data_IF_995612700957
#
_entry.id   IF_995612700957
#
_cell.length_a   1.000
_cell.length_b   1.000
_cell.length_c   1.000
_cell.angle_alpha   90.00
_cell.angle_beta   90.00
_cell.angle_gamma   90.00
#
_symmetry.space_group_name_H-M   'P 1'
#
loop_
_entity.id
_entity.type
_entity.pdbx_description
1 polymer ?
#
# COMPACT_ATOMS: atom_id res chain seq x y z
N UNK A 1 -18.84 -20.26 1.53
CA UNK A 1 -18.88 -18.73 1.72
C UNK A 1 -17.31 -18.50 1.84
N UNK A 2 -16.93 -17.12 1.04
CA UNK A 2 -15.24 -16.88 1.34
C UNK A 2 -14.84 -16.66 2.38
N UNK A 3 -13.74 -17.31 3.08
CA UNK A 3 -13.48 -17.65 3.91
C UNK A 3 -11.61 -16.38 4.30
N UNK A 4 -12.29 -15.48 4.00
CA UNK A 4 -11.23 -14.32 3.88
C UNK A 4 -10.76 -14.06 5.09
N UNK A 5 -9.51 -14.63 5.15
CA UNK A 5 -8.96 -13.40 6.22
C UNK A 5 -8.01 -12.46 6.42
N UNK A 6 -8.09 -11.77 7.79
CA UNK A 6 -7.72 -10.63 7.56
C UNK A 6 -6.83 -10.76 8.70
N UNK A 7 -5.54 -9.92 8.38
CA UNK A 7 -4.56 -9.93 9.22
C UNK A 7 -4.60 -8.04 9.54
N UNK A 8 -4.50 -7.54 10.64
CA UNK A 8 -4.18 -6.38 10.95
C UNK A 8 -3.33 -6.38 11.88
N UNK A 9 -2.38 -4.96 11.88
CA UNK A 9 -1.45 -4.99 13.11
C UNK A 9 -2.07 -4.58 14.43
N UNK A 10 -1.52 -5.11 15.50
CA UNK A 10 -1.63 -4.95 16.89
C UNK A 10 -0.59 -4.17 17.38
N UNK A 11 -0.91 -3.08 18.54
CA UNK A 11 -0.57 -2.08 19.52
C UNK A 11 1.14 -2.79 19.91
N UNK A 12 1.18 -4.36 19.79
CA UNK A 12 2.33 -4.50 20.41
C UNK A 12 3.57 -5.12 19.51
N UNK A 13 3.29 -4.58 18.13
CA UNK A 13 4.11 -5.14 16.78
C UNK A 13 3.23 -6.44 16.18
N UNK A 14 2.56 -6.76 16.98
CA UNK A 14 2.55 -8.19 16.37
C UNK A 14 1.14 -8.09 15.07
N UNK A 15 0.54 -8.88 15.08
CA UNK A 15 -1.05 -9.26 14.04
C UNK A 15 -2.23 -9.77 14.70
N UNK A 16 -3.52 -9.11 14.55
CA UNK A 16 -4.83 -9.56 14.86
C UNK A 16 -5.29 -10.29 13.78
N UNK A 17 -5.66 -11.73 13.51
CA UNK A 17 -6.17 -12.44 12.74
C UNK A 17 -7.77 -12.50 12.84
N UNK A 18 -8.62 -12.21 11.77
CA UNK A 18 -10.19 -12.39 11.76
C UNK A 18 -10.16 -13.37 10.90
N UNK A 19 -11.68 -14.01 10.67
CA UNK A 19 -12.09 -14.23 9.39
C UNK A 19 -13.66 -13.58 9.25
N UNK A 20 -13.87 -13.63 7.75
CA UNK A 20 -15.05 -12.36 7.55
C UNK A 20 -14.59 -11.19 7.40
N UNK A 21 -15.56 -10.26 7.87
CA UNK A 21 -16.02 -8.95 7.71
C UNK A 21 -15.08 -8.35 8.99
N UNK A 22 -14.56 -7.00 8.49
CA UNK A 22 -14.08 -5.55 9.03
C UNK A 22 -15.54 -5.90 10.87
N UNK A 23 -14.23 -5.81 11.56
CA UNK A 23 -15.47 -6.19 12.86
C UNK A 23 -15.49 -7.61 13.17
N UNK A 24 -15.12 -8.71 13.07
CA UNK A 24 -14.94 -9.99 13.27
C UNK A 24 -14.02 -10.19 14.65
N UNK A 25 -14.78 -10.51 15.72
CA UNK A 25 -13.80 -10.92 16.53
C UNK A 25 -12.81 -11.75 16.58
N UNK A 26 -11.23 -11.19 17.05
CA UNK A 26 -10.16 -11.96 17.13
C UNK A 26 -10.11 -13.64 16.86
N UNK A 27 -9.43 -14.15 16.13
CA UNK A 27 -9.63 -15.77 16.44
C UNK A 27 -8.01 -15.89 16.83
N UNK A 28 -7.13 -14.87 16.47
CA UNK A 28 -5.69 -15.12 17.25
C UNK A 28 -4.75 -14.15 16.68
N UNK A 29 -3.91 -14.64 17.01
CA UNK A 29 -2.47 -13.64 16.59
C UNK A 29 -1.32 -13.99 15.74
N UNK A 30 -0.97 -15.56 15.36
CA UNK A 30 0.04 -15.39 14.47
C UNK A 30 -0.27 -16.22 13.06
N UNK A 31 0.58 -14.84 12.57
CA UNK A 31 0.64 -14.72 11.27
C UNK A 31 0.85 -15.66 10.14
N UNK A 32 1.59 -16.56 10.65
CA UNK A 32 2.35 -17.97 10.16
C UNK A 32 1.01 -18.89 10.19
N UNK A 33 0.12 -18.76 11.05
CA UNK A 33 -1.07 -19.58 11.37
C UNK A 33 -1.77 -19.52 9.65
N UNK A 34 -1.35 -18.23 8.70
CA UNK A 34 -2.39 -17.79 7.19
C UNK A 34 -1.42 -18.35 5.62
N UNK A 35 -0.31 -18.43 6.59
CA UNK A 35 1.17 -18.75 5.72
C UNK A 35 0.64 -19.91 4.99
N UNK A 36 0.82 -19.95 3.19
CA UNK A 36 0.79 -21.21 2.84
C UNK A 36 -1.06 -22.07 3.11
N UNK A 37 -1.98 -21.76 3.93
CA UNK A 37 -3.38 -21.85 4.17
C UNK A 37 -3.68 -21.22 2.27
N UNK A 38 -4.55 -21.26 1.40
CA UNK A 38 -4.96 -21.10 -0.14
C UNK A 38 -6.30 -20.69 0.09
N UNK A 39 -6.45 -19.83 1.51
CA UNK A 39 -7.96 -18.58 1.61
C UNK A 39 -6.73 -16.88 1.32
N UNK A 40 -7.87 -16.68 0.38
CA UNK A 40 -7.21 -14.99 0.01
C UNK A 40 -7.58 -14.00 1.51
N UNK A 41 -5.97 -13.95 1.97
CA UNK A 41 -5.60 -12.98 2.95
C UNK A 41 -5.50 -11.41 3.06
N UNK A 42 -6.15 -11.10 3.69
CA UNK A 42 -6.29 -9.48 3.26
C UNK A 42 -4.75 -8.67 4.59
N UNK A 43 -3.96 -8.60 3.94
CA UNK A 43 -2.72 -7.40 5.23
C UNK A 43 -3.52 -6.08 5.45
N UNK A 44 -3.43 -5.50 6.65
CA UNK A 44 -3.96 -4.54 6.87
C UNK A 44 -2.47 -3.59 7.45
N UNK A 45 -1.91 -2.73 6.45
CA UNK A 45 -0.77 -2.17 6.80
C UNK A 45 -0.90 -0.77 7.76
N UNK A 46 -0.28 -0.52 9.00
CA UNK A 46 -0.75 0.80 9.84
C UNK A 46 -0.52 2.33 8.97
N UNK A 47 -1.53 2.55 9.16
CA UNK A 47 -0.97 4.12 7.78
C UNK A 47 0.10 5.12 8.01
N UNK A 48 0.70 4.81 9.22
CA UNK A 48 1.88 5.25 9.89
C UNK A 48 3.45 4.98 8.80
N UNK A 49 2.97 3.84 8.58
CA UNK A 49 3.96 3.50 7.41
C UNK A 49 3.80 3.71 5.93
N UNK A 50 2.84 4.20 5.72
CA UNK A 50 2.06 5.06 4.49
C UNK A 50 2.21 6.09 4.29
N UNK A 51 3.06 6.87 3.65
CA UNK A 51 3.50 8.10 2.75
C UNK A 51 2.27 8.31 1.60
N UNK A 52 1.53 9.29 2.09
CA UNK A 52 0.68 9.85 1.12
C UNK A 52 1.16 10.97 0.89
N UNK A 53 0.89 11.23 -0.62
CA UNK A 53 1.14 12.92 -1.57
C UNK A 53 0.50 12.82 -2.71
N UNK A 54 0.20 14.34 -2.86
CA UNK A 54 -0.48 14.78 -4.16
C UNK A 54 0.88 14.88 -4.82
N UNK A 55 0.72 14.17 -6.67
CA UNK A 55 2.05 15.09 -7.07
C UNK A 55 1.13 15.70 -8.52
N UNK A 56 1.62 16.92 -8.85
CA UNK A 56 1.18 17.29 -10.45
C UNK A 56 2.61 16.92 -11.64
N UNK A 57 2.26 16.64 -12.65
CA UNK A 57 2.24 16.18 -13.54
C UNK A 57 1.94 16.97 -15.01
N UNK A 58 3.24 17.13 -16.32
CA UNK A 58 2.05 17.36 -17.31
C UNK A 58 1.35 16.48 -18.11
N UNK A 59 0.13 17.07 -18.28
CA UNK A 59 -0.78 16.00 -19.09
C UNK A 59 0.00 15.26 -20.69
N UNK A 60 0.65 13.95 -19.90
CA UNK A 60 1.04 12.97 -20.90
C UNK A 60 0.63 12.02 -20.64
N UNK A 61 1.11 11.13 -22.21
CA UNK A 61 0.41 9.30 -21.87
C UNK A 61 0.81 8.56 -20.57
N UNK A 62 -0.78 7.98 -20.07
CA UNK A 62 -0.66 7.81 -18.71
C UNK A 62 0.88 6.49 -18.56
N UNK A 63 0.99 5.90 -19.89
CA UNK A 63 2.12 5.36 -19.86
C UNK A 63 3.56 5.58 -18.94
N UNK A 64 3.74 6.71 -19.02
CA UNK A 64 4.93 7.82 -18.13
C UNK A 64 4.98 7.98 -16.57
N UNK A 65 3.03 7.60 -16.28
CA UNK A 65 3.39 8.19 -15.23
C UNK A 65 4.00 7.03 -14.12
N UNK A 66 4.25 6.34 -14.59
CA UNK A 66 5.01 5.09 -13.00
C UNK A 66 6.55 5.89 -13.01
N UNK A 67 6.71 5.94 -14.26
CA UNK A 67 8.24 6.51 -14.16
C UNK A 67 8.63 8.25 -13.18
N UNK A 68 7.44 8.70 -13.66
CA UNK A 68 7.59 9.93 -12.94
C UNK A 68 6.97 10.20 -12.01
N UNK A 69 6.20 9.01 -11.13
CA UNK A 69 6.22 8.81 -9.90
C UNK A 69 6.98 8.45 -9.19
N UNK A 70 8.30 7.34 -9.72
CA UNK A 70 9.20 6.74 -9.13
C UNK A 70 10.28 8.12 -8.58
N UNK A 71 10.52 8.82 -9.76
CA UNK A 71 11.30 9.97 -9.64
C UNK A 71 11.10 10.78 -8.71
N UNK A 72 9.93 11.18 -8.38
CA UNK A 72 8.91 12.04 -7.19
C UNK A 72 9.71 10.94 -5.93
N UNK A 73 9.37 9.81 -5.75
CA UNK A 73 9.84 8.91 -4.23
C UNK A 73 10.92 9.17 -4.28
N UNK A 74 11.73 8.89 -5.29
CA UNK A 74 13.62 9.22 -5.01
C UNK A 74 13.38 10.46 -4.55
N UNK A 75 13.33 11.33 -5.09
CA UNK A 75 13.44 13.26 -5.22
C UNK A 75 13.25 13.48 -3.88
N UNK A 76 12.19 12.62 -2.48
CA UNK A 76 11.83 12.89 -1.73
C UNK A 76 12.02 12.78 -0.70
N UNK A 77 13.01 11.02 -0.83
CA UNK A 77 13.92 10.25 -0.09
C UNK A 77 12.61 9.22 0.55
N UNK A 78 11.89 8.75 -0.45
CA UNK A 78 10.85 8.17 0.18
C UNK A 78 10.85 6.44 -0.57
N UNK A 79 11.98 6.71 -1.64
CA UNK A 79 12.02 5.19 -2.11
C UNK A 79 13.07 4.45 -0.59
N UNK A 80 13.01 3.18 -0.42
CA UNK A 80 13.46 2.35 -0.26
C UNK A 80 14.77 1.96 -0.18
N UNK A 81 15.30 2.13 0.94
CA UNK A 81 17.21 1.94 0.85
C UNK A 81 17.84 0.72 1.14
N UNK A 82 17.07 -0.27 0.01
CA UNK A 82 17.35 -1.93 0.32
C UNK A 82 18.17 -2.87 -0.75
N UNK A 83 18.89 -3.83 -1.15
CA UNK A 83 18.99 -4.48 -1.81
C UNK A 83 18.48 -5.01 -3.24
N UNK A 84 17.92 -3.69 -4.08
CA UNK A 84 17.69 -3.75 -5.31
C UNK A 84 15.62 -4.46 -5.28
N UNK A 85 14.89 -4.19 -4.06
CA UNK A 85 13.61 -4.14 -4.42
C UNK A 85 12.86 -3.20 -4.37
N UNK A 86 12.36 -2.99 -5.06
CA UNK A 86 11.09 -2.15 -6.12
C UNK A 86 10.48 -1.61 -4.80
N UNK A 87 10.11 -0.22 -4.53
CA UNK A 87 9.53 0.45 -3.35
C UNK A 87 7.88 0.18 -3.56
N UNK A 88 7.69 -0.50 -2.55
CA UNK A 88 6.21 -0.69 -2.86
C UNK A 88 5.28 0.90 -2.65
N UNK A 89 4.39 0.81 -3.94
CA UNK A 89 3.52 2.22 -4.20
C UNK A 89 2.72 1.72 -5.04
N UNK A 90 1.67 2.49 -4.87
CA UNK A 90 0.40 2.73 -5.75
C UNK A 90 0.28 4.56 -6.22
N UNK A 91 -0.02 4.57 -7.33
CA UNK A 91 -0.95 5.97 -7.36
C UNK A 91 -1.87 5.93 -8.05
N UNK A 92 -3.37 6.72 -8.40
CA UNK A 92 -4.12 6.86 -8.73
C UNK A 92 -4.21 8.72 -9.47
N UNK A 93 -4.97 8.94 -10.47
CA UNK A 93 -5.29 9.86 -11.57
C UNK A 93 -6.53 10.66 -10.42
N UNK A 94 -6.05 11.76 -9.95
CA UNK A 94 -7.36 12.49 -9.03
C UNK A 94 -8.19 13.15 -9.83
N UNK A 95 -7.18 14.01 -10.72
CA UNK A 95 -7.81 15.16 -12.01
C UNK A 95 -6.91 15.01 -13.26
N UNK A 96 -7.60 15.57 -14.29
CA UNK A 96 -6.78 16.13 -15.27
C UNK A 96 -7.53 17.40 -16.07
N UNK A 97 -6.87 18.06 -15.83
CA UNK A 97 -7.11 19.87 -16.41
C UNK A 97 -6.59 20.19 -17.44
N UNK A 98 -6.37 20.27 -18.71
CA UNK A 98 -5.91 20.98 -19.59
C UNK A 98 -4.41 20.02 -19.61
N UNK A 99 -3.57 20.85 -19.44
CA UNK A 99 -1.77 20.46 -19.36
C UNK A 99 -1.58 19.95 -17.83
N UNK A 100 -2.45 19.86 -17.44
CA UNK A 100 -1.80 19.27 -15.84
C UNK A 100 -2.92 18.48 -15.72
N UNK A 101 -2.04 17.42 -14.47
CA UNK A 101 -2.07 16.25 -14.27
C UNK A 101 -2.19 15.69 -12.51
N UNK A 102 -2.88 15.79 -12.37
CA UNK A 102 -3.02 15.52 -10.29
C UNK A 102 -2.80 13.71 -10.14
N UNK A 103 -1.94 13.47 -9.83
CA UNK A 103 -1.80 11.77 -9.26
C UNK A 103 -1.67 11.80 -7.64
N UNK A 104 -2.72 11.06 -7.06
CA UNK A 104 -2.11 10.90 -5.58
C UNK A 104 -1.24 9.73 -5.53
N UNK A 105 -0.27 9.71 -4.75
CA UNK A 105 0.64 9.06 -4.86
C UNK A 105 0.89 8.31 -3.34
N UNK A 106 0.46 7.03 -2.93
CA UNK A 106 0.82 6.16 -1.44
C UNK A 106 1.98 5.18 -1.65
N UNK A 107 3.24 6.00 -0.75
CA UNK A 107 4.35 5.02 -0.64
C UNK A 107 4.26 4.08 0.47
N UNK A 108 4.43 3.31 0.33
CA UNK A 108 4.84 1.97 1.93
C UNK A 108 6.38 2.43 2.07
N UNK A 109 6.68 2.99 3.33
CA UNK A 109 7.80 3.48 4.04
C UNK A 109 8.12 3.06 5.11
N UNK A 110 9.20 2.19 5.42
CA UNK A 110 10.11 2.32 6.80
C UNK A 110 10.00 3.26 7.59
#
# INVERSE_FOLDING_TARGET
>A
MSRLKIALPDENRGWTLRTGRAGAAPEGRELAAVAGNGADVLIGVPASLCTTFALKVPTTEAVLFPSLVQSQIERRGLAHRGDGAATPQQFFVIEQAGNETWLSVDVLSE
#
